data_IF_524322949202
#
_entry.id   IF_524322949202
#
_cell.length_a   1.000
_cell.length_b   1.000
_cell.length_c   1.000
_cell.angle_alpha   90.00
_cell.angle_beta   90.00
_cell.angle_gamma   90.00
#
_symmetry.space_group_name_H-M   'P 1'
#
loop_
_entity.id
_entity.type
_entity.pdbx_description
1 polymer ?
#
# COMPACT_ATOMS: atom_id res chain seq x y z
N UNK A 1 -110.98 30.20 -21.92
CA UNK A 1 -110.46 30.09 -20.76
C UNK A 1 -109.63 28.78 -19.55
N UNK A 2 -108.96 28.76 -19.22
CA UNK A 2 -107.86 28.03 -18.39
C UNK A 2 -108.36 26.13 -18.97
N UNK A 3 -107.22 25.64 -18.45
CA UNK A 3 -106.58 25.68 -17.51
C UNK A 3 -105.48 24.49 -17.73
N UNK A 4 -103.76 24.08 -18.23
CA UNK A 4 -103.58 23.77 -17.30
C UNK A 4 -103.43 22.16 -16.76
N UNK A 5 -102.33 21.50 -17.68
CA UNK A 5 -101.15 20.57 -17.31
C UNK A 5 -100.63 20.56 -16.21
N UNK A 6 -100.45 19.69 -15.38
CA UNK A 6 -99.87 19.87 -14.17
C UNK A 6 -97.93 19.01 -14.33
N UNK A 7 -97.02 20.00 -14.32
CA UNK A 7 -95.22 19.45 -14.71
C UNK A 7 -95.51 19.08 -13.11
N UNK A 8 -94.66 17.75 -13.34
CA UNK A 8 -94.05 17.64 -11.88
C UNK A 8 -92.84 17.27 -11.96
N UNK A 9 -92.10 18.49 -11.31
CA UNK A 9 -90.43 18.82 -10.77
C UNK A 9 -89.78 17.55 -10.25
N UNK A 10 -89.29 17.12 -11.33
CA UNK A 10 -87.94 16.21 -10.75
C UNK A 10 -86.92 17.11 -10.75
N UNK A 11 -86.69 17.61 -9.58
CA UNK A 11 -85.54 18.48 -8.94
C UNK A 11 -83.43 17.81 -9.31
N UNK A 12 -83.14 18.85 -9.98
CA UNK A 12 -82.50 18.89 -10.51
C UNK A 12 -80.92 19.06 -9.64
N UNK A 13 -80.23 17.75 -9.06
CA UNK A 13 -79.67 17.60 -8.11
C UNK A 13 -78.36 17.21 -8.49
N UNK A 14 -77.84 18.57 -10.09
CA UNK A 14 -76.96 17.76 -10.20
C UNK A 14 -75.93 18.66 -10.18
N UNK A 15 -75.79 19.80 -10.09
CA UNK A 15 -74.92 20.85 -9.90
C UNK A 15 -74.00 20.56 -8.44
N UNK A 16 -74.43 20.78 -7.28
CA UNK A 16 -73.82 20.97 -6.05
C UNK A 16 -72.92 19.75 -5.56
N UNK A 17 -73.32 18.92 -6.09
CA UNK A 17 -72.46 17.17 -5.61
C UNK A 17 -71.21 16.97 -6.09
N UNK A 18 -70.82 17.68 -7.72
CA UNK A 18 -70.09 17.49 -8.02
C UNK A 18 -68.89 18.28 -8.28
N UNK A 19 -69.32 19.73 -7.58
CA UNK A 19 -68.25 20.58 -6.43
C UNK A 19 -67.86 20.23 -5.26
N UNK A 20 -68.61 19.42 -4.36
CA UNK A 20 -68.16 18.93 -2.80
C UNK A 20 -67.13 17.66 -3.15
N UNK A 21 -67.29 16.84 -4.12
CA UNK A 21 -66.90 15.82 -4.61
C UNK A 21 -65.22 16.15 -5.19
N UNK A 22 -65.39 17.29 -6.07
CA UNK A 22 -63.82 17.46 -6.20
C UNK A 22 -63.17 18.03 -5.30
N UNK A 23 -63.50 19.03 -4.37
CA UNK A 23 -63.06 19.45 -3.35
C UNK A 23 -62.16 18.68 -2.83
N UNK A 24 -63.46 17.53 -2.37
CA UNK A 24 -62.26 15.94 -1.47
C UNK A 24 -61.62 15.29 -2.01
N UNK A 25 -61.45 15.26 -2.72
CA UNK A 25 -60.51 14.72 -4.29
C UNK A 25 -59.43 15.37 -3.98
N UNK A 26 -59.43 16.67 -4.02
CA UNK A 26 -58.18 17.46 -4.29
C UNK A 26 -57.40 17.68 -2.83
N UNK A 27 -58.39 17.44 -2.35
CA UNK A 27 -57.49 18.07 -0.95
C UNK A 27 -56.73 16.96 -0.38
N UNK A 28 -57.70 15.65 -0.47
CA UNK A 28 -56.98 13.90 -0.23
C UNK A 28 -55.45 13.63 -1.23
N UNK A 29 -55.79 14.20 -2.62
CA UNK A 29 -54.30 14.73 -3.43
C UNK A 29 -52.96 14.98 -3.20
N UNK A 30 -53.78 16.40 -2.63
CA UNK A 30 -52.89 17.09 -2.23
C UNK A 30 -51.82 16.81 -0.81
N UNK A 31 -53.15 16.31 0.00
CA UNK A 31 -52.40 15.53 0.83
C UNK A 31 -51.67 14.79 0.73
N UNK A 32 -51.93 13.42 -0.04
CA UNK A 32 -51.06 12.37 -0.32
C UNK A 32 -49.76 12.42 -0.91
N UNK A 33 -49.79 13.86 -2.12
CA UNK A 33 -48.72 14.06 -2.81
C UNK A 33 -47.86 14.69 -2.16
N UNK A 34 -48.00 15.64 -0.65
CA UNK A 34 -46.89 16.00 0.51
C UNK A 34 -46.81 15.29 0.93
N UNK A 35 -47.76 14.19 1.69
CA UNK A 35 -46.86 12.66 2.09
C UNK A 35 -45.21 12.42 1.49
N UNK A 36 -45.70 11.85 0.01
CA UNK A 36 -45.15 10.86 -0.74
C UNK A 36 -43.99 11.66 -1.40
N UNK A 37 -44.03 13.10 -1.04
CA UNK A 37 -43.06 13.77 -1.82
C UNK A 37 -42.16 13.88 -0.29
N UNK A 38 -42.62 14.19 0.71
CA UNK A 38 -42.16 14.44 2.15
C UNK A 38 -41.55 13.31 2.81
N UNK A 39 -41.96 12.28 2.50
CA UNK A 39 -41.22 10.92 2.50
C UNK A 39 -40.06 10.52 1.77
N UNK A 40 -39.95 10.95 -0.04
CA UNK A 40 -39.07 10.98 -0.56
C UNK A 40 -37.57 11.98 -0.95
N UNK A 41 -38.06 12.96 0.16
CA UNK A 41 -37.26 14.07 0.22
C UNK A 41 -36.49 13.76 1.66
N UNK A 42 -37.25 13.07 2.51
CA UNK A 42 -36.81 12.24 3.79
C UNK A 42 -35.75 11.67 4.04
N UNK A 43 -36.44 10.28 3.01
CA UNK A 43 -35.49 9.47 2.81
C UNK A 43 -34.42 9.74 1.26
N UNK A 44 -33.94 10.85 0.87
CA UNK A 44 -33.14 11.17 -0.16
C UNK A 44 -32.18 11.66 1.13
N UNK A 45 -32.85 12.94 1.86
CA UNK A 45 -31.62 13.12 2.81
C UNK A 45 -31.28 12.29 3.54
N UNK A 46 -32.02 11.17 4.25
CA UNK A 46 -31.69 9.88 4.77
C UNK A 46 -30.30 9.07 4.42
N UNK A 47 -30.55 9.43 3.38
CA UNK A 47 -29.42 8.38 2.51
C UNK A 47 -28.33 9.62 1.79
N UNK A 48 -28.85 10.75 1.66
CA UNK A 48 -27.37 11.84 1.58
C UNK A 48 -26.56 11.62 3.08
N UNK A 49 -27.44 11.10 4.02
CA UNK A 49 -26.63 11.75 5.57
C UNK A 49 -26.21 10.86 6.00
N UNK A 50 -26.42 9.29 5.58
CA UNK A 50 -26.08 8.31 5.84
C UNK A 50 -24.85 7.95 4.64
N UNK A 51 -25.24 8.45 3.36
CA UNK A 51 -23.97 8.19 2.89
C UNK A 51 -22.43 9.47 2.90
N UNK A 52 -22.93 10.50 3.71
CA UNK A 52 -22.37 11.81 4.04
C UNK A 52 -21.57 11.02 5.12
N UNK A 53 -22.41 10.75 6.90
CA UNK A 53 -21.81 9.61 7.78
C UNK A 53 -20.98 8.86 7.50
N UNK A 54 -21.53 7.64 6.47
CA UNK A 54 -20.70 6.53 5.99
C UNK A 54 -18.72 7.33 5.49
N UNK A 55 -19.26 8.11 4.72
CA UNK A 55 -18.02 9.34 4.40
C UNK A 55 -17.34 9.74 5.27
N UNK A 56 -17.90 10.28 6.45
CA UNK A 56 -17.48 10.58 7.45
C UNK A 56 -16.66 9.63 8.63
N UNK A 57 -17.87 8.94 8.65
CA UNK A 57 -16.47 7.46 9.39
C UNK A 57 -15.59 6.67 8.59
N UNK A 58 -15.76 7.13 7.23
CA UNK A 58 -14.84 6.83 6.33
C UNK A 58 -13.49 7.42 6.66
N UNK A 59 -13.78 8.96 6.58
CA UNK A 59 -12.83 9.61 6.95
C UNK A 59 -12.12 9.76 8.06
N UNK A 60 -12.86 9.04 9.04
CA UNK A 60 -12.27 8.80 10.34
C UNK A 60 -11.19 7.75 10.81
N UNK A 61 -11.53 6.77 10.05
CA UNK A 61 -10.12 5.62 10.07
C UNK A 61 -9.03 5.69 9.63
N UNK A 62 -7.85 6.35 10.36
CA UNK A 62 -6.55 6.54 10.21
C UNK A 62 -5.89 5.71 10.10
N UNK A 63 -6.76 4.21 9.87
CA UNK A 63 -5.86 2.84 10.37
C UNK A 63 -5.51 2.24 9.29
N UNK A 64 -3.87 2.22 9.01
CA UNK A 64 -3.16 1.06 8.12
C UNK A 64 -3.42 -0.22 8.42
N UNK A 65 -3.75 -0.78 6.94
CA UNK A 65 -4.28 -2.08 7.81
C UNK A 65 -3.00 -3.00 7.52
N UNK A 66 -1.83 -3.81 8.48
CA UNK A 66 -1.04 -4.82 8.22
C UNK A 66 -1.55 -5.81 7.74
N UNK A 67 -0.94 -5.79 6.39
CA UNK A 67 -1.02 -6.82 5.27
C UNK A 67 0.15 -8.25 5.68
N UNK A 68 1.19 -7.46 6.22
CA UNK A 68 2.51 -8.50 6.16
C UNK A 68 3.12 -7.52 7.18
N UNK A 69 3.88 -8.53 7.96
CA UNK A 69 4.55 -8.50 9.29
C UNK A 69 5.91 -9.63 9.24
N UNK A 70 7.27 -8.78 8.68
CA UNK A 70 8.32 -10.06 9.26
C UNK A 70 9.15 -9.39 10.29
N UNK A 71 9.34 -10.72 11.24
CA UNK A 71 10.67 -10.43 12.07
C UNK A 71 11.34 -11.69 11.75
N UNK A 72 12.89 -11.16 11.59
CA UNK A 72 13.87 -12.01 12.12
C UNK A 72 15.18 -11.69 12.84
N UNK A 73 15.82 -12.31 14.38
CA UNK A 73 16.60 -11.72 15.01
C UNK A 73 17.70 -13.24 15.32
N UNK A 74 18.83 -13.14 15.07
CA UNK A 74 19.92 -14.15 15.29
C UNK A 74 19.37 -15.50 14.97
N UNK A 75 19.24 -16.76 15.06
CA UNK A 75 18.49 -17.76 14.63
C UNK A 75 17.51 -17.93 14.31
N UNK A 76 16.39 -16.97 15.11
CA UNK A 76 15.22 -17.31 14.94
C UNK A 76 14.25 -16.00 13.85
N UNK A 77 12.97 -16.76 13.44
CA UNK A 77 11.91 -15.68 13.05
C UNK A 77 10.80 -15.96 13.40
N UNK A 78 9.64 -14.97 13.61
CA UNK A 78 8.30 -15.19 13.46
C UNK A 78 7.92 -15.71 15.14
N UNK A 79 6.89 -16.38 14.76
CA UNK A 79 6.47 -17.26 15.97
C UNK A 79 7.50 -17.96 16.93
N UNK A 80 9.13 -18.32 16.38
CA UNK A 80 9.70 -18.29 17.54
C UNK A 80 9.92 -17.40 18.27
N UNK A 81 10.25 -16.29 18.11
CA UNK A 81 11.08 -15.40 18.98
C UNK A 81 9.63 -15.10 19.83
N UNK A 82 8.62 -14.94 19.16
CA UNK A 82 7.13 -14.74 20.21
C UNK A 82 7.51 -16.10 21.42
N UNK A 83 7.61 -17.37 20.99
CA UNK A 83 7.69 -18.69 22.26
C UNK A 83 8.79 -18.06 22.78
N UNK A 84 9.74 -17.57 22.49
CA UNK A 84 11.43 -17.29 23.47
C UNK A 84 11.03 -16.35 24.65
N UNK A 85 9.99 -15.25 23.77
CA UNK A 85 9.72 -14.03 24.75
C UNK A 85 9.11 -14.79 26.04
N UNK A 86 7.93 -15.52 25.69
CA UNK A 86 7.17 -15.95 26.58
C UNK A 86 7.53 -17.24 27.44
N UNK A 87 8.37 -17.84 26.89
CA UNK A 87 9.41 -18.92 27.70
C UNK A 87 10.34 -18.37 28.64
N UNK A 88 10.83 -17.10 28.08
CA UNK A 88 11.76 -16.12 29.05
C UNK A 88 10.69 -15.44 30.45
N UNK A 89 9.78 -15.33 29.81
CA UNK A 89 8.87 -14.01 30.95
C UNK A 89 9.70 -13.26 31.99
N UNK A 90 10.65 -12.58 31.13
CA UNK A 90 11.78 -11.72 32.06
C UNK A 90 11.85 -10.42 30.53
N UNK A 91 10.79 -8.92 30.77
CA UNK A 91 11.24 -8.15 30.09
C UNK A 91 12.79 -7.12 30.18
N UNK A 92 13.14 -7.29 31.17
CA UNK A 92 14.71 -6.93 31.40
C UNK A 92 15.63 -7.88 30.96
N UNK A 93 15.52 -8.65 30.46
CA UNK A 93 16.75 -9.91 30.18
C UNK A 93 16.82 -10.18 28.51
N UNK A 94 17.66 -10.22 27.25
CA UNK A 94 17.56 -11.25 26.17
C UNK A 94 17.41 -12.68 26.52
N UNK A 95 16.48 -12.71 25.50
CA UNK A 95 15.98 -14.18 25.29
C UNK A 95 17.44 -14.68 24.90
N UNK A 96 18.56 -14.22 24.03
CA UNK A 96 19.42 -14.79 23.50
C UNK A 96 20.98 -15.02 24.89
N UNK A 97 21.61 -16.00 24.69
CA UNK A 97 22.96 -15.76 25.55
C UNK A 97 23.40 -14.97 25.78
N UNK A 98 24.33 -15.09 27.07
CA UNK A 98 25.57 -13.71 26.81
C UNK A 98 26.62 -14.41 27.21
N UNK A 99 27.22 -15.78 26.63
CA UNK A 99 28.36 -16.69 27.03
C UNK A 99 28.57 -16.76 25.64
N UNK A 100 29.69 -16.63 25.48
CA UNK A 100 30.41 -16.07 23.63
C UNK A 100 30.53 -17.35 23.35
N UNK A 101 30.76 -18.63 24.15
CA UNK A 101 30.93 -19.92 23.11
C UNK A 101 29.47 -20.00 22.95
N UNK A 102 28.25 -20.02 23.07
CA UNK A 102 26.98 -20.27 22.16
C UNK A 102 26.83 -19.68 20.99
N UNK A 103 28.20 -18.63 20.62
CA UNK A 103 27.71 -18.04 19.06
C UNK A 103 28.81 -18.67 18.36
N UNK A 104 28.63 -18.81 16.48
CA UNK A 104 29.35 -19.27 15.67
C UNK A 104 30.74 -18.72 15.70
N UNK A 105 31.95 -19.19 15.63
CA UNK A 105 33.11 -18.05 15.55
C UNK A 105 33.26 -17.70 14.00
N UNK A 106 32.70 -18.56 13.08
CA UNK A 106 32.77 -18.43 11.67
C UNK A 106 31.92 -16.91 11.19
N UNK A 107 32.78 -15.96 10.64
CA UNK A 107 32.37 -14.84 10.28
C UNK A 107 31.56 -15.19 9.10
N UNK A 108 31.93 -16.50 8.17
CA UNK A 108 30.59 -16.14 6.72
C UNK A 108 29.87 -17.08 7.14
N UNK A 109 29.46 -17.92 8.65
CA UNK A 109 28.37 -18.54 9.48
C UNK A 109 27.94 -17.63 9.77
N UNK A 110 27.70 -16.51 10.60
CA UNK A 110 27.45 -14.89 10.92
C UNK A 110 26.71 -14.47 9.60
N UNK A 111 27.46 -14.50 8.25
CA UNK A 111 26.57 -13.66 7.18
C UNK A 111 25.68 -14.05 6.73
N UNK A 112 25.83 -15.48 6.48
CA UNK A 112 24.48 -16.77 5.95
C UNK A 112 23.47 -16.52 6.78
N UNK A 113 23.49 -16.66 8.35
CA UNK A 113 22.82 -16.18 9.36
C UNK A 113 22.08 -14.79 8.51
N UNK A 114 22.69 -13.79 8.65
CA UNK A 114 22.08 -12.65 8.12
C UNK A 114 20.92 -12.84 6.92
N UNK A 115 21.67 -13.83 5.65
CA UNK A 115 21.15 -13.62 4.60
C UNK A 115 19.85 -14.20 4.90
N UNK A 116 19.66 -15.25 5.79
CA UNK A 116 18.72 -16.08 5.90
C UNK A 116 17.58 -15.19 6.67
N UNK A 117 17.81 -14.03 7.38
CA UNK A 117 17.22 -13.48 8.19
C UNK A 117 15.81 -12.53 7.54
N UNK A 118 17.20 -11.99 6.57
CA UNK A 118 16.72 -11.01 5.28
C UNK A 118 15.92 -11.82 4.44
N UNK A 119 15.73 -13.01 4.18
CA UNK A 119 14.91 -13.86 3.24
C UNK A 119 13.68 -14.17 4.39
N UNK A 120 13.60 -14.56 5.65
CA UNK A 120 12.90 -14.92 6.05
C UNK A 120 11.95 -14.04 6.36
N UNK A 121 12.36 -12.62 6.67
CA UNK A 121 12.05 -11.56 6.99
C UNK A 121 10.54 -10.97 5.84
N UNK A 122 11.48 -10.99 4.96
CA UNK A 122 11.04 -10.66 3.43
C UNK A 122 10.01 -11.29 2.98
N UNK A 123 10.12 -12.44 3.17
CA UNK A 123 9.12 -13.58 2.76
C UNK A 123 7.29 -13.55 3.81
N UNK A 124 7.53 -13.23 4.69
CA UNK A 124 6.69 -12.82 5.73
C UNK A 124 5.84 -11.18 5.74
N UNK A 125 6.73 -10.56 5.13
CA UNK A 125 6.43 -8.91 5.15
C UNK A 125 5.91 -8.38 3.78
N UNK A 126 6.55 -9.40 2.82
CA UNK A 126 6.06 -8.88 1.48
C UNK A 126 5.67 -10.38 1.15
N UNK A 127 5.72 -11.40 1.26
CA UNK A 127 4.63 -12.33 0.86
C UNK A 127 3.08 -12.03 -0.11
N UNK A 128 2.51 -11.21 0.68
CA UNK A 128 1.16 -10.80 0.22
C UNK A 128 1.59 -9.34 -0.09
N UNK A 129 2.16 -9.57 -1.45
CA UNK A 129 3.03 -8.08 -1.53
C UNK A 129 1.89 -8.00 -3.34
N UNK A 130 1.13 -6.73 -3.52
CA UNK A 130 0.50 -6.88 -4.79
C UNK A 130 1.35 -7.04 -5.94
N UNK A 131 0.79 -8.29 -7.09
CA UNK A 131 1.78 -8.69 -8.07
C UNK A 131 1.96 -7.70 -8.87
N UNK A 132 2.97 -7.32 -9.93
CA UNK A 132 3.52 -6.71 -11.16
C UNK A 132 2.39 -5.04 -10.94
N UNK A 133 2.36 -4.50 -9.22
CA UNK A 133 2.16 -3.25 -8.95
C UNK A 133 3.41 -2.67 -8.63
N UNK A 134 3.94 -1.47 -9.24
CA UNK A 134 4.76 -0.72 -8.34
C UNK A 134 4.84 0.36 -6.94
N UNK A 135 5.47 -1.03 -6.15
CA UNK A 135 5.12 -0.90 -5.18
C UNK A 135 6.07 -0.34 -4.30
N UNK A 136 5.28 1.25 -3.69
CA UNK A 136 6.81 2.06 -2.82
C UNK A 136 7.15 1.89 -1.55
N UNK A 137 8.19 2.07 -1.54
CA UNK A 137 8.97 0.90 -0.03
C UNK A 137 10.10 1.91 0.60
N UNK A 138 9.67 2.03 1.93
CA UNK A 138 11.09 2.58 2.30
C UNK A 138 11.89 1.54 3.59
N UNK A 139 12.87 2.27 3.61
CA UNK A 139 14.25 1.35 3.99
C UNK A 139 14.88 1.96 4.92
N UNK A 140 14.90 1.24 6.32
CA UNK A 140 15.84 1.91 7.31
C UNK A 140 16.92 1.06 7.08
N UNK A 141 18.30 1.16 7.20
CA UNK A 141 19.64 0.61 7.85
C UNK A 141 20.60 1.29 8.65
N UNK A 142 21.63 1.12 9.13
CA UNK A 142 22.49 1.64 10.39
C UNK A 142 22.81 3.03 10.03
N UNK A 143 23.28 3.44 10.80
CA UNK A 143 23.75 4.63 11.03
C UNK A 143 24.96 4.94 10.93
N UNK A 144 24.88 5.88 8.93
CA UNK A 144 25.90 5.49 7.81
C UNK A 144 26.87 6.84 8.56
N UNK A 145 27.75 6.47 9.44
CA UNK A 145 28.62 7.75 9.95
C UNK A 145 30.03 8.26 9.12
N UNK A 146 30.54 7.63 8.45
CA UNK A 146 31.37 7.88 7.74
C UNK A 146 30.95 8.17 5.71
N UNK A 147 29.82 8.39 5.66
CA UNK A 147 29.00 9.04 4.54
C UNK A 147 30.05 7.59 3.15
N UNK A 148 29.23 6.47 3.89
CA UNK A 148 29.62 5.62 2.48
C UNK A 148 28.56 5.63 1.40
N UNK A 149 29.05 5.58 0.67
CA UNK A 149 28.28 5.16 -0.70
C UNK A 149 27.09 4.36 -0.63
N UNK A 150 26.69 3.24 0.54
CA UNK A 150 26.05 2.53 0.72
C UNK A 150 24.49 2.86 1.19
N UNK A 151 23.52 2.75 0.36
CA UNK A 151 22.11 2.91 1.29
C UNK A 151 21.32 2.27 1.62
N UNK A 152 20.58 2.48 2.80
CA UNK A 152 18.83 1.65 3.20
C UNK A 152 18.65 1.46 2.18
N UNK A 153 18.11 1.85 1.57
CA UNK A 153 17.46 1.18 -0.14
C UNK A 153 18.39 0.09 -0.78
N UNK A 154 19.13 -0.29 -0.80
CA UNK A 154 19.98 -1.09 -1.29
C UNK A 154 19.45 -2.73 -0.44
N UNK A 155 18.56 -2.47 0.75
CA UNK A 155 18.03 -3.66 1.93
C UNK A 155 16.45 -4.01 0.64
N UNK A 156 16.02 -3.31 -0.11
CA UNK A 156 14.71 -3.49 -1.15
C UNK A 156 15.09 -4.57 -2.38
N UNK A 157 16.50 -4.49 -2.88
CA UNK A 157 16.65 -5.19 -3.93
C UNK A 157 17.00 -6.51 -3.06
N UNK A 158 18.08 -6.81 -2.20
CA UNK A 158 18.52 -7.77 -1.19
C UNK A 158 17.18 -8.49 -0.46
N UNK A 159 16.25 -7.90 -0.51
CA UNK A 159 15.09 -8.76 0.41
C UNK A 159 13.99 -9.11 -0.84
N UNK A 160 13.71 -8.73 -1.84
CA UNK A 160 12.91 -8.95 -3.24
C UNK A 160 13.27 -10.37 -3.99
N UNK A 161 14.82 -10.53 -3.82
CA UNK A 161 15.89 -11.14 -4.22
C UNK A 161 16.23 -12.56 -3.41
N UNK A 162 16.26 -12.42 -1.89
CA UNK A 162 16.62 -13.18 -1.26
C UNK A 162 14.94 -14.04 -0.97
N UNK A 163 13.82 -13.10 -1.13
CA UNK A 163 12.51 -14.32 -0.52
C UNK A 163 11.74 -14.46 -2.04
N UNK A 164 12.43 -14.23 -2.93
CA UNK A 164 11.78 -14.74 -4.33
C UNK A 164 10.81 -13.93 -4.79
N UNK A 165 10.78 -13.08 -4.14
CA UNK A 165 9.46 -11.89 -4.48
C UNK A 165 9.46 -11.36 -6.22
N UNK A 166 9.50 -12.32 -7.34
CA UNK A 166 10.27 -12.04 -8.85
C UNK A 166 9.23 -11.03 -9.08
N UNK A 167 7.44 -10.93 -9.00
CA UNK A 167 6.81 -10.30 -9.06
C UNK A 167 6.43 -9.03 -8.68
N UNK A 168 6.55 -8.92 -7.67
CA UNK A 168 6.93 -7.57 -6.86
C UNK A 168 7.65 -6.61 -7.46
N UNK A 169 6.46 -5.36 -7.81
CA UNK A 169 7.47 -4.30 -8.47
C UNK A 169 8.01 -3.13 -7.34
N UNK A 170 8.64 -3.27 -6.52
CA UNK A 170 9.22 -2.34 -5.61
C UNK A 170 10.00 -1.15 -6.00
N UNK A 171 9.28 -0.19 -5.73
CA UNK A 171 10.43 1.13 -6.04
C UNK A 171 10.81 1.62 -4.72
N UNK A 172 11.96 2.42 -4.83
CA UNK A 172 12.53 3.13 -3.41
C UNK A 172 11.75 4.67 -3.63
N UNK A 173 11.01 4.45 -2.17
CA UNK A 173 10.30 5.73 -2.06
C UNK A 173 11.15 6.27 -1.41
N UNK A 174 11.60 5.84 0.21
CA UNK A 174 12.61 6.71 0.62
C UNK A 174 13.16 5.85 1.31
N UNK A 175 14.92 6.51 1.83
CA UNK A 175 15.81 5.73 2.81
C UNK A 175 16.19 6.36 3.67
N UNK A 176 16.79 5.81 4.56
CA UNK A 176 17.48 6.60 5.96
C UNK A 176 18.23 5.81 6.63
N UNK A 177 19.31 6.08 7.11
CA UNK A 177 20.14 5.44 7.88
C UNK A 177 20.57 5.92 9.26
N UNK A 178 19.87 5.42 10.25
CA UNK A 178 19.37 6.05 11.33
C UNK A 178 19.68 4.85 12.81
N UNK A 179 19.45 5.25 14.36
CA UNK A 179 19.09 4.62 14.67
C UNK A 179 17.57 4.57 15.32
N UNK A 180 17.14 5.30 14.90
CA UNK A 180 15.73 5.72 15.08
C UNK A 180 14.50 5.55 13.81
N UNK A 181 13.38 4.58 13.84
CA UNK A 181 12.50 4.48 13.27
C UNK A 181 11.33 5.73 12.89
N UNK A 182 11.59 6.41 14.29
CA UNK A 182 10.19 7.27 14.15
C UNK A 182 9.74 7.93 13.23
N UNK A 183 10.82 9.24 12.46
CA UNK A 183 10.66 9.67 11.54
C UNK A 183 10.18 9.08 10.12
N UNK A 184 11.00 7.70 9.80
CA UNK A 184 10.57 7.03 8.86
C UNK A 184 9.02 6.82 9.05
N UNK A 185 8.64 6.21 9.93
CA UNK A 185 7.42 5.93 10.19
C UNK A 185 6.15 7.19 9.92
N UNK A 186 6.62 8.28 10.49
CA UNK A 186 5.66 9.81 10.21
C UNK A 186 5.49 9.74 8.50
N UNK A 187 6.58 9.69 8.25
CA UNK A 187 6.68 9.87 6.26
C UNK A 187 5.90 9.13 5.78
N UNK A 188 6.03 7.32 6.37
CA UNK A 188 5.09 6.69 5.38
C UNK A 188 3.32 7.05 6.10
N UNK A 189 3.13 7.64 6.94
CA UNK A 189 1.80 8.35 7.29
C UNK A 189 1.26 9.20 6.37
N UNK A 190 2.51 10.14 6.21
CA UNK A 190 2.37 11.33 5.47
C UNK A 190 2.04 11.16 4.13
N UNK A 191 3.20 10.03 3.63
CA UNK A 191 2.92 9.76 2.36
C UNK A 191 1.67 9.11 1.93
N UNK A 192 1.00 8.20 2.94
CA UNK A 192 -0.32 7.35 2.38
C UNK A 192 -1.30 8.92 2.42
N UNK A 193 -1.14 10.24 3.52
CA UNK A 193 -1.81 11.08 3.20
C UNK A 193 -1.82 12.00 1.75
N UNK A 194 -0.86 12.24 1.63
CA UNK A 194 -0.54 13.11 0.04
C UNK A 194 -1.06 12.25 -0.89
N UNK A 195 -1.00 11.03 -0.63
CA UNK A 195 -1.39 10.12 -2.14
C UNK A 195 -2.32 9.15 -1.62
N UNK A 196 -3.62 9.59 -1.98
CA UNK A 196 -4.58 9.02 -1.78
C UNK A 196 -5.27 7.83 -2.40
N UNK A 197 -4.62 7.70 -3.85
CA UNK A 197 -4.69 6.16 -4.39
C UNK A 197 -3.80 5.42 -4.41
N UNK A 198 -2.96 6.14 -3.53
CA UNK A 198 -2.10 4.68 -2.88
C UNK A 198 -2.52 3.34 -2.36
N UNK A 199 -2.56 2.43 -2.79
CA UNK A 199 -3.37 1.24 -2.19
C UNK A 199 -2.65 0.50 -0.96
N UNK A 200 -0.90 0.32 -1.17
CA UNK A 200 -0.12 -0.37 -0.43
C UNK A 200 1.12 0.13 -0.63
N UNK A 201 1.93 -0.18 0.73
CA UNK A 201 3.27 0.66 0.72
C UNK A 201 4.01 -0.54 1.73
N UNK A 202 5.24 -0.36 1.93
CA UNK A 202 6.24 -1.40 2.55
C UNK A 202 7.15 -0.93 2.89
N UNK A 203 7.25 -1.03 4.73
CA UNK A 203 8.65 -0.54 5.48
C UNK A 203 9.38 -1.68 5.70
N UNK A 204 10.57 -1.14 5.80
CA UNK A 204 11.62 -2.47 5.64
C UNK A 204 13.06 -1.50 6.79
N UNK A 205 13.53 -2.94 7.68
CA UNK A 205 14.25 -2.14 8.12
C UNK A 205 15.70 -3.27 8.72
N UNK A 206 16.82 -3.08 8.62
CA UNK A 206 18.09 -4.28 8.92
C UNK A 206 19.05 -3.58 9.86
N UNK A 207 19.42 -4.39 10.82
CA UNK A 207 20.70 -3.95 11.59
C UNK A 207 21.44 -5.52 11.96
N UNK A 208 22.16 -5.15 12.51
CA UNK A 208 23.25 -6.05 13.16
C UNK A 208 24.91 -5.36 13.00
N UNK A 209 25.60 -6.54 13.88
CA UNK A 209 27.64 -5.92 13.51
C UNK A 209 27.82 -6.70 12.11
N UNK A 210 27.10 -7.76 11.48
CA UNK A 210 27.68 -7.66 9.88
C UNK A 210 27.10 -6.87 9.33
N UNK A 211 25.61 -6.25 9.70
CA UNK A 211 25.19 -5.43 8.36
C UNK A 211 26.07 -3.87 8.58
N UNK A 212 26.54 -3.45 9.89
CA UNK A 212 26.90 -2.34 10.02
C UNK A 212 28.64 -2.23 9.70
N UNK A 213 29.16 -4.02 9.49
CA UNK A 213 30.78 -3.67 9.09
C UNK A 213 30.77 -3.13 7.53
N UNK A 214 29.90 -2.71 7.26
CA UNK A 214 30.44 -1.92 5.69
C UNK A 214 30.55 -0.62 6.09
N UNK A 215 29.43 -0.07 7.30
CA UNK A 215 29.79 1.12 7.34
C UNK A 215 30.37 1.39 8.20
N UNK A 216 31.46 0.51 8.69
CA UNK A 216 32.81 1.02 9.21
C UNK A 216 33.72 2.22 9.01
N UNK A 217 34.30 2.78 9.97
CA UNK A 217 35.67 3.64 9.74
C UNK A 217 36.59 3.18 8.71
N UNK A 218 36.84 3.76 7.98
CA UNK A 218 38.14 3.66 7.17
C UNK A 218 39.15 3.47 7.55
N UNK A 219 39.88 2.20 7.09
CA UNK A 219 40.86 2.05 8.03
C UNK A 219 41.22 0.87 9.31
N UNK A 220 39.71 0.80 9.73
CA UNK A 220 39.87 -0.31 10.63
C UNK A 220 39.62 -1.57 10.98
N UNK A 221 40.45 -2.79 11.67
CA UNK A 221 40.36 -4.19 11.04
C UNK A 221 38.87 -4.85 10.96
N UNK A 222 38.49 -5.59 10.32
CA UNK A 222 37.80 -6.24 9.94
C UNK A 222 36.97 -7.15 11.14
N UNK A 223 35.70 -7.64 11.21
CA UNK A 223 35.34 -8.30 12.28
C UNK A 223 36.27 -9.62 11.67
N UNK A 224 36.49 -10.00 13.30
CA UNK A 224 37.51 -11.71 13.06
C UNK A 224 36.46 -12.60 13.33
N UNK A 225 36.93 -14.07 12.68
CA UNK A 225 37.02 -15.23 13.27
C UNK A 225 36.82 -15.60 14.77
N UNK A 226 36.06 -14.59 15.38
CA UNK A 226 35.89 -15.42 16.69
C UNK A 226 34.10 -15.55 17.60
N UNK A 227 34.46 -16.65 18.37
CA UNK A 227 32.96 -16.58 19.21
C UNK A 227 32.78 -15.30 19.56
N UNK A 228 31.82 -14.64 19.64
CA UNK A 228 31.54 -13.90 20.25
C UNK A 228 29.70 -13.01 20.86
N UNK A 229 29.87 -12.62 21.53
CA UNK A 229 28.23 -11.89 21.70
C UNK A 229 27.97 -10.79 21.03
N UNK A 230 27.23 -11.03 20.02
CA UNK A 230 27.11 -9.62 18.60
C UNK A 230 26.91 -8.47 20.19
N UNK A 231 27.15 -7.48 19.78
CA UNK A 231 26.63 -5.98 19.86
C UNK A 231 25.66 -5.40 19.82
N UNK A 232 25.29 -6.18 18.79
CA UNK A 232 24.16 -5.22 17.75
C UNK A 232 23.47 -7.09 17.02
N UNK A 233 22.64 -7.67 17.61
CA UNK A 233 21.99 -8.52 17.06
C UNK A 233 21.75 -8.41 15.39
N UNK A 234 22.04 -9.22 14.59
CA UNK A 234 21.56 -9.06 13.39
C UNK A 234 20.23 -9.82 13.23
N UNK A 235 19.11 -8.27 13.08
CA UNK A 235 18.39 -8.19 12.97
C UNK A 235 17.12 -8.36 11.56
N UNK A 236 16.60 -8.20 11.17
CA UNK A 236 15.23 -7.30 10.14
C UNK A 236 13.95 -7.42 10.59
N UNK A 237 13.52 -6.67 9.95
CA UNK A 237 12.05 -6.42 10.41
C UNK A 237 11.17 -5.61 9.20
N UNK A 238 9.76 -5.23 8.66
CA UNK A 238 9.38 -4.65 8.21
C UNK A 238 7.90 -5.12 8.16
N UNK A 239 6.78 -4.22 7.53
CA UNK A 239 5.30 -4.30 7.41
C UNK A 239 4.95 -3.85 6.04
N UNK A 240 4.05 -4.86 5.69
CA UNK A 240 3.20 -4.10 4.61
C UNK A 240 2.54 -3.37 4.86
N UNK A 241 1.72 -2.57 4.55
CA UNK A 241 0.95 -1.56 5.05
C UNK A 241 0.00 -1.68 3.83
N UNK A 242 -1.41 -1.49 4.11
CA UNK A 242 -2.32 -1.28 3.18
C UNK A 242 -3.74 -0.17 3.86
N UNK A 243 -4.41 -0.04 2.90
CA UNK A 243 -5.61 0.87 2.59
C UNK A 243 -6.88 0.21 1.75
N UNK A 244 -7.66 -1.14 2.53
CA UNK A 244 -8.63 -1.52 1.36
C UNK A 244 -9.80 -0.98 0.72
N UNK A 245 -9.78 0.10 1.56
CA UNK A 245 -10.73 1.62 1.41
C UNK A 245 -10.28 2.09 -0.27
N UNK A 246 -8.88 2.47 -0.34
CA UNK A 246 -8.57 2.97 -1.95
C UNK A 246 -8.94 1.88 -2.43
N UNK A 247 -8.71 0.62 -2.31
CA UNK A 247 -8.70 -0.51 -3.78
C UNK A 247 -10.14 -0.31 -3.80
N UNK A 248 -11.33 -0.61 -3.11
CA UNK A 248 -12.55 -0.90 -3.33
C UNK A 248 -12.77 0.95 -4.10
N UNK A 249 -12.75 2.14 -3.31
CA UNK A 249 -13.17 2.89 -4.22
C UNK A 249 -12.35 3.74 -5.56
N UNK A 250 -10.75 3.37 -5.32
CA UNK A 250 -10.28 3.53 -7.03
C UNK A 250 -9.74 2.45 -7.74
N UNK A 251 -9.73 1.59 -7.38
CA UNK A 251 -9.03 0.42 -8.36
C UNK A 251 -10.34 -0.77 -8.85
N UNK A 252 -11.08 -1.13 -7.68
CA UNK A 252 -12.21 -2.39 -8.17
C UNK A 252 -13.17 -1.65 -9.09
N UNK A 253 -13.76 -0.71 -9.42
CA UNK A 253 -14.86 -0.75 -10.04
C UNK A 253 -14.30 -0.84 -11.95
N UNK A 254 -12.88 -0.28 -11.75
CA UNK A 254 -11.95 -0.03 -13.15
C UNK A 254 -11.50 -1.98 -13.59
N UNK A 255 -11.46 -2.99 -12.33
CA UNK A 255 -10.45 -3.56 -12.39
C UNK A 255 -10.86 -4.47 -13.97
N UNK A 256 -10.15 -5.13 -14.71
CA UNK A 256 -10.15 -5.87 -15.89
C UNK A 256 -10.66 -7.42 -15.77
N UNK A 257 -10.79 -8.21 -16.68
CA UNK A 257 -11.10 -9.32 -16.67
C UNK A 257 -9.99 -10.44 -17.44
N UNK A 258 -8.55 -9.65 -17.52
CA UNK A 258 -7.46 -9.89 -18.37
C UNK A 258 -7.17 -10.73 -17.79
N UNK A 259 -6.56 -11.85 -17.99
CA UNK A 259 -5.92 -13.35 -17.39
C UNK A 259 -4.64 -12.66 -16.81
N UNK A 260 -4.29 -12.91 -15.99
CA UNK A 260 -2.91 -12.82 -15.36
C UNK A 260 -1.66 -13.64 -16.52
N UNK A 261 -1.03 -12.95 -17.24
CA UNK A 261 0.23 -12.64 -17.78
C UNK A 261 1.01 -12.04 -18.49
N UNK A 262 2.62 -12.03 -17.58
CA UNK A 262 3.37 -10.53 -17.84
C UNK A 262 4.07 -10.83 -18.87
N UNK A 263 4.41 -11.85 -19.94
CA UNK A 263 5.10 -12.32 -21.09
C UNK A 263 3.98 -12.03 -22.12
N UNK A 264 3.25 -11.85 -21.96
CA UNK A 264 2.11 -11.09 -23.07
C UNK A 264 2.14 -9.61 -23.94
N UNK A 265 3.37 -9.34 -23.83
CA UNK A 265 3.48 -7.70 -24.36
C UNK A 265 1.90 -7.16 -25.21
N UNK A 266 1.62 -7.76 -25.86
CA UNK A 266 0.28 -6.82 -26.43
C UNK A 266 -0.73 -6.29 -25.36
N UNK A 267 -0.53 -6.85 -24.23
CA UNK A 267 -1.29 -6.54 -22.96
C UNK A 267 -0.85 -5.13 -22.46
N UNK A 268 -1.90 -4.75 -21.32
CA UNK A 268 -1.06 -3.36 -20.65
C UNK A 268 -0.35 -4.15 -19.76
N UNK A 269 -0.70 -5.55 -18.63
CA UNK A 269 -0.11 -5.95 -17.94
C UNK A 269 1.45 -6.44 -18.01
N UNK A 270 1.36 -6.99 -19.60
CA UNK A 270 2.98 -7.66 -20.64
C UNK A 270 3.79 -6.03 -20.71
N UNK A 271 2.93 -4.86 -20.82
CA UNK A 271 3.62 -3.93 -21.26
C UNK A 271 4.31 -3.14 -19.92
N UNK A 272 3.91 -3.23 -19.06
CA UNK A 272 4.26 -2.50 -17.81
C UNK A 272 5.05 -3.26 -17.00
N UNK A 273 5.11 -4.54 -17.12
CA UNK A 273 5.99 -5.84 -16.65
C UNK A 273 7.37 -5.72 -17.44
N UNK A 274 7.65 -5.57 -18.75
CA UNK A 274 8.63 -5.42 -19.48
C UNK A 274 9.20 -3.83 -19.78
N UNK A 275 8.81 -2.99 -19.13
CA UNK A 275 9.12 -2.00 -19.14
C UNK A 275 9.63 -1.21 -18.04
N UNK A 276 9.15 -1.69 -16.31
CA UNK A 276 9.68 -1.97 -15.66
C UNK A 276 10.98 -2.59 -15.26
N UNK A 277 11.17 -3.54 -16.15
CA UNK A 277 12.70 -4.58 -15.89
C UNK A 277 13.66 -3.91 -16.77
N UNK A 278 12.91 -2.76 -17.77
CA UNK A 278 14.52 -2.29 -18.42
C UNK A 278 14.65 -1.01 -17.69
N UNK A 279 14.08 -0.62 -16.54
CA UNK A 279 14.50 0.42 -15.86
C UNK A 279 15.81 0.30 -14.86
N UNK A 280 15.97 -0.69 -14.13
CA UNK A 280 17.12 -1.07 -13.00
C UNK A 280 18.37 -0.47 -13.88
N UNK A 281 18.66 -0.86 -15.26
CA UNK A 281 19.83 -1.12 -15.33
C UNK A 281 20.41 0.74 -15.90
N UNK A 282 19.15 1.68 -16.38
CA UNK A 282 19.48 3.07 -16.80
C UNK A 282 19.25 3.35 -15.66
N UNK A 283 18.25 3.42 -15.10
CA UNK A 283 18.32 4.29 -13.52
C UNK A 283 19.77 3.58 -12.77
N UNK A 284 20.60 2.54 -12.72
CA UNK A 284 21.72 2.88 -12.08
C UNK A 284 22.49 3.55 -12.89
N UNK A 285 22.96 3.60 -14.35
CA UNK A 285 23.91 4.59 -14.81
C UNK A 285 23.23 6.08 -14.26
N UNK A 286 22.15 6.65 -14.84
CA UNK A 286 22.00 8.09 -14.49
C UNK A 286 21.99 8.14 -12.63
N UNK A 287 21.89 7.68 -11.53
CA UNK A 287 22.22 7.96 -10.44
C UNK A 287 23.75 7.76 -10.07
N UNK A 288 24.41 6.84 -10.38
CA UNK A 288 25.71 6.62 -10.21
C UNK A 288 26.26 7.84 -11.68
N UNK A 289 26.28 8.55 -12.45
CA UNK A 289 26.28 9.70 -12.85
C UNK A 289 26.62 10.90 -12.25
N UNK A 290 25.22 10.74 -11.72
CA UNK A 290 24.74 12.22 -11.00
C UNK A 290 25.67 11.90 -9.42
N UNK A 291 26.05 11.32 -8.84
CA UNK A 291 26.44 10.76 -7.78
C UNK A 291 28.11 11.02 -7.56
N UNK A 292 28.83 11.02 -9.09
CA UNK A 292 29.85 11.20 -9.40
C UNK A 292 30.10 12.92 -9.47
N UNK A 293 28.77 13.62 -10.22
CA UNK A 293 29.26 14.83 -10.61
C UNK A 293 29.00 16.02 -8.91
N UNK A 294 28.52 14.95 -7.66
CA UNK A 294 28.16 15.25 -6.50
C UNK A 294 29.84 15.44 -5.63
N UNK A 295 30.92 14.21 -6.50
CA UNK A 295 32.63 14.23 -5.86
C UNK A 295 32.37 12.75 -5.30
N UNK A 296 31.45 11.84 -5.46
CA UNK A 296 31.72 10.57 -4.77
C UNK A 296 32.51 9.94 -5.71
N UNK A 297 33.50 9.46 -4.87
CA UNK A 297 34.61 8.58 -5.78
C UNK A 297 33.81 7.47 -6.30
N UNK A 298 33.47 6.41 -5.62
CA UNK A 298 32.89 5.21 -5.98
C UNK A 298 31.47 5.12 -5.59
N UNK A 299 30.47 5.58 -6.42
CA UNK A 299 28.78 5.69 -6.22
C UNK A 299 28.88 4.56 -6.33
N UNK A 300 27.78 3.60 -5.55
CA UNK A 300 26.88 2.70 -5.71
C UNK A 300 25.36 2.60 -5.58
N UNK A 301 24.70 2.44 -6.98
CA UNK A 301 23.15 2.55 -6.74
C UNK A 301 22.67 1.24 -5.91
N UNK A 302 21.46 1.72 -4.95
CA UNK A 302 20.85 0.89 -4.52
C UNK A 302 19.98 -0.75 -5.02
N UNK A 303 20.26 -0.77 -6.59
CA UNK A 303 19.86 -1.66 -7.14
C UNK A 303 18.22 -1.71 -7.22
N UNK A 304 17.54 -0.65 -6.80
CA UNK A 304 16.07 -0.13 -7.11
C UNK A 304 16.25 0.48 -7.90
N UNK A 305 14.90 1.35 -8.38
CA UNK A 305 14.76 1.99 -8.97
C UNK A 305 14.07 3.19 -7.57
N UNK A 306 14.44 4.56 -7.91
CA UNK A 306 13.58 5.72 -7.07
C UNK A 306 11.79 5.82 -7.82
N UNK A 307 11.00 6.08 -6.59
CA UNK A 307 9.77 6.26 -7.50
C UNK A 307 9.87 7.60 -8.25
N UNK A 308 10.50 8.51 -7.64
CA UNK A 308 10.78 9.24 -8.86
C UNK A 308 10.95 9.61 -9.95
N UNK A 309 11.81 8.85 -9.86
CA UNK A 309 12.69 7.97 -11.53
C UNK A 309 11.46 7.29 -11.92
N UNK A 310 10.51 6.43 -11.75
CA UNK A 310 9.73 5.62 -12.01
C UNK A 310 8.63 6.39 -12.87
N UNK A 311 8.04 7.39 -12.33
CA UNK A 311 7.11 8.74 -12.31
C UNK A 311 7.38 9.22 -13.31
N UNK A 312 8.66 9.55 -13.45
CA UNK A 312 9.34 10.23 -14.70
C UNK A 312 8.97 9.70 -16.11
N UNK A 313 9.00 8.46 -16.28
CA UNK A 313 9.48 7.49 -17.01
C UNK A 313 7.83 6.93 -17.42
N UNK A 314 6.65 7.09 -16.64
CA UNK A 314 5.33 6.91 -17.07
C UNK A 314 4.65 7.65 -17.94
N UNK A 315 4.88 8.52 -18.81
CA UNK A 315 4.54 9.48 -19.95
C UNK A 315 5.00 8.55 -21.60
N UNK A 316 6.43 7.88 -21.13
CA UNK A 316 6.54 6.79 -22.30
C UNK A 316 5.80 5.62 -22.40
N UNK A 317 5.49 4.85 -20.92
CA UNK A 317 4.93 3.46 -21.15
C UNK A 317 3.28 4.50 -21.49
N UNK A 318 2.94 5.33 -20.76
CA UNK A 318 1.44 5.93 -20.99
C UNK A 318 0.90 5.81 -22.73
N UNK A 319 1.97 5.89 -23.85
CA UNK A 319 2.06 5.87 -24.98
C UNK A 319 1.61 4.35 -25.49
N UNK A 320 1.80 3.83 -24.90
CA UNK A 320 1.76 1.81 -25.17
C UNK A 320 0.84 1.60 -25.16
N UNK A 321 0.32 2.03 -23.75
CA UNK A 321 -0.55 1.22 -22.85
C UNK A 321 -2.42 1.69 -23.95
N UNK A 322 -2.67 0.32 -24.36
CA UNK A 322 -4.70 0.24 -24.75
C UNK A 322 -5.19 1.46 -23.77
N UNK A 323 -5.16 1.37 -22.83
CA UNK A 323 -6.28 1.37 -21.30
C UNK A 323 -7.47 0.42 -21.35
N UNK A 324 -7.13 -0.51 -22.17
CA UNK A 324 -9.04 -0.79 -22.40
C UNK A 324 -9.51 -1.33 -20.62
N UNK A 325 -11.22 -1.49 -20.59
CA UNK A 325 -11.28 -2.04 -19.45
C UNK A 325 -12.59 -0.92 -19.40
N UNK A 326 -13.32 -1.51 -18.74
CA UNK A 326 -14.79 -0.88 -17.41
C UNK A 326 -14.49 0.56 -17.16
N UNK A 327 -15.27 1.56 -17.32
CA UNK A 327 -15.46 2.99 -16.74
C UNK A 327 -14.64 3.58 -17.33
N UNK A 328 -13.80 5.31 -16.86
CA UNK A 328 -13.41 6.18 -17.47
C UNK A 328 -12.17 6.15 -16.54
N UNK A 329 -11.44 5.23 -16.49
CA UNK A 329 -9.75 4.72 -15.81
C UNK A 329 -9.02 6.00 -16.54
N UNK A 330 -8.49 6.68 -15.69
CA UNK A 330 -7.25 8.19 -15.64
C UNK A 330 -5.87 6.72 -15.29
N UNK A 331 -4.99 6.52 -15.78
CA UNK A 331 -3.66 6.53 -15.38
C UNK A 331 -2.59 7.07 -14.67
N UNK A 332 -2.42 7.07 -13.59
CA UNK A 332 -2.08 7.76 -12.84
C UNK A 332 -0.36 7.24 -11.91
N UNK A 333 -0.02 7.97 -11.67
CA UNK A 333 1.67 7.88 -11.05
C UNK A 333 1.65 6.71 -10.18
N UNK A 334 0.81 6.54 -9.23
CA UNK A 334 0.15 5.32 -8.37
C UNK A 334 -0.66 4.21 -9.07
N UNK A 335 -1.15 4.63 -10.21
CA UNK A 335 -1.97 3.58 -10.70
C UNK A 335 -1.68 3.46 -12.36
N UNK A 336 -0.71 3.32 -12.94
CA UNK A 336 0.03 3.53 -14.41
C UNK A 336 -0.90 2.88 -15.22
N UNK A 337 -1.67 1.36 -15.07
CA UNK A 337 -2.78 0.50 -15.50
C UNK A 337 -3.35 0.33 -14.41
N UNK A 338 -4.51 -0.14 -15.53
CA UNK A 338 -5.65 -0.97 -14.57
C UNK A 338 -4.97 -2.22 -13.84
N UNK A 339 -5.55 -2.42 -12.88
CA UNK A 339 -5.31 -3.88 -11.92
C UNK A 339 -6.20 -5.07 -12.79
N UNK A 340 -5.75 -5.98 -13.00
CA UNK A 340 -6.64 -7.06 -13.10
C UNK A 340 -7.36 -7.69 -12.17
N UNK A 341 -8.69 -8.62 -12.01
CA UNK A 341 -9.22 -9.21 -11.01
C UNK A 341 -8.28 -10.29 -10.07
N UNK A 342 -7.16 -10.30 -10.51
CA UNK A 342 -6.36 -11.43 -9.50
C UNK A 342 -5.63 -10.70 -8.71
N UNK A 343 -5.05 -9.41 -8.98
CA UNK A 343 -4.47 -8.08 -8.31
C UNK A 343 -5.30 -7.75 -7.41
N UNK A 344 -6.66 -7.52 -7.25
CA UNK A 344 -7.83 -7.13 -6.33
C UNK A 344 -8.57 -8.19 -5.73
N UNK A 345 -8.12 -9.78 -5.81
CA UNK A 345 -8.43 -10.34 -4.74
C UNK A 345 -7.41 -10.69 -3.94
N UNK A 346 -5.92 -10.63 -4.25
CA UNK A 346 -5.22 -10.52 -3.27
C UNK A 346 -5.13 -9.26 -2.33
#
# INVERSE_FOLDING_TARGET
MEAQESDMELRDIHSMTRWGIAAIFGTVLLTYSGHWWGKAVAHGNAELAQKSEQTATQQRTYSLEIRGAGIAIFHDNQSEIWSFIKKKNNNSTSIYSNDAKDYDASLDSRKISRDIKIRAAFQHLAGDAIAYWPIPVFALGPPNLFDKAYRAAGLINSGRNAATLGVALFLWQDDESTTHAQAMIERLFNFFDDNSQVPQALIASRDGDITRDVYRKPGTPALQNAQVVPTIFESMTGLLVARSDRVDRYIRPYATQEPEDNQNKNTDLGKLWAFYWEQPRKFRKIYEDAEKAKGVKAPLAPGTISTAYWQSQLPTLWKTISNRGPGNFEPSPWLPIRWGQHQVKE
#
